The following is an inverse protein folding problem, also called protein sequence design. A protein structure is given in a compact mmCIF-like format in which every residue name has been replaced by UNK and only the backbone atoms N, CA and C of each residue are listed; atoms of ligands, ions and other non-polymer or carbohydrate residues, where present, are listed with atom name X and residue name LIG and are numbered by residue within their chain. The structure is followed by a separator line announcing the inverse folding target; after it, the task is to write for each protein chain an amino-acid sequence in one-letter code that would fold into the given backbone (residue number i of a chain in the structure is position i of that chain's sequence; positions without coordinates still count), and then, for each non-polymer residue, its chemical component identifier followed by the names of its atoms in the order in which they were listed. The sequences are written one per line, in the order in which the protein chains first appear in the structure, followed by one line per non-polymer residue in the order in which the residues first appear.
data_IF_852293981567
#
_entry.id   IF_852293981567
#
_cell.length_a   1.000
_cell.length_b   1.000
_cell.length_c   1.000
_cell.angle_alpha   90.00
_cell.angle_beta   90.00
_cell.angle_gamma   90.00
#
_symmetry.space_group_name_H-M   'P 1'
#
loop_
_entity.id
_entity.type
_entity.pdbx_description
1 polymer ?
#
# COMPACT_ATOMS: atom_id res chain seq x y z
N UNK A 1 -23.40 -20.40 16.48
CA UNK A 1 -22.10 -20.09 16.87
C UNK A 1 -21.15 -19.87 15.71
N UNK A 2 -21.01 -18.78 15.39
CA UNK A 2 -20.54 -18.23 14.16
C UNK A 2 -18.90 -18.00 14.19
N UNK A 3 -18.44 -18.49 13.93
CA UNK A 3 -17.02 -19.38 13.25
C UNK A 3 -16.72 -17.40 12.73
N UNK A 4 -16.16 -16.68 13.58
CA UNK A 4 -15.46 -15.41 13.03
C UNK A 4 -13.86 -16.20 12.26
N UNK A 5 -14.15 -16.37 11.14
CA UNK A 5 -12.58 -16.93 10.17
C UNK A 5 -11.51 -15.64 10.01
N UNK A 6 -10.76 -16.35 10.85
CA UNK A 6 -9.51 -15.34 10.64
C UNK A 6 -8.75 -15.12 9.46
N UNK A 7 -9.60 -14.85 8.72
CA UNK A 7 -9.01 -14.56 7.37
C UNK A 7 -8.24 -13.51 6.96
N UNK A 8 -6.71 -13.35 6.65
CA UNK A 8 -6.13 -12.43 6.54
C UNK A 8 -6.81 -11.34 5.72
N UNK A 9 -6.37 -10.10 5.62
CA UNK A 9 -6.89 -8.76 4.67
C UNK A 9 -5.82 -8.34 3.98
N UNK A 10 -6.22 -8.56 2.83
CA UNK A 10 -5.04 -7.66 1.95
C UNK A 10 -5.60 -6.43 1.92
N UNK A 11 -4.34 -5.40 2.22
CA UNK A 11 -4.72 -3.75 1.56
C UNK A 11 -3.85 -3.84 0.88
N UNK A 12 -4.52 -3.31 -0.32
CA UNK A 12 -3.90 -2.79 -1.58
C UNK A 12 -3.24 -1.30 -1.84
N UNK A 13 -2.32 -0.81 -1.21
CA UNK A 13 -1.98 0.75 -0.89
C UNK A 13 -1.30 1.19 -1.93
N UNK A 14 -1.88 2.51 -2.44
CA UNK A 14 -1.88 3.30 -3.77
C UNK A 14 -0.87 2.95 -4.85
N UNK A 15 -1.53 1.57 -5.39
CA UNK A 15 -1.48 1.19 -6.65
C UNK A 15 -1.80 1.86 -7.39
N UNK A 16 -1.37 3.12 -7.66
CA UNK A 16 -2.24 4.02 -8.58
C UNK A 16 -1.32 4.60 -9.96
N UNK A 17 -2.27 4.44 -11.07
CA UNK A 17 -1.31 4.48 -12.34
C UNK A 17 -0.48 5.45 -12.27
N UNK A 18 -0.41 6.70 -11.70
CA UNK A 18 0.45 7.67 -11.59
C UNK A 18 1.72 7.46 -10.66
N UNK A 19 1.66 6.39 -10.39
CA UNK A 19 3.11 6.05 -9.29
C UNK A 19 3.59 4.89 -9.59
N UNK A 20 2.65 3.62 -10.37
CA UNK A 20 3.40 2.31 -10.60
C UNK A 20 3.72 2.81 -12.11
N UNK A 21 3.34 3.56 -13.37
CA UNK A 21 3.80 4.01 -14.16
C UNK A 21 3.92 5.36 -14.43
N UNK A 22 5.19 5.95 -13.45
CA UNK A 22 5.27 7.15 -13.44
C UNK A 22 5.58 7.98 -14.19
N UNK A 23 5.67 9.65 -14.76
CA UNK A 23 6.38 10.34 -15.72
C UNK A 23 7.68 10.07 -15.30
N UNK A 24 8.99 10.64 -16.56
CA UNK A 24 10.13 9.83 -16.56
C UNK A 24 10.98 10.66 -15.44
N UNK A 25 10.02 11.87 -14.89
CA UNK A 25 11.43 12.60 -13.95
C UNK A 25 11.32 12.20 -12.66
N UNK A 26 10.19 11.15 -12.49
CA UNK A 26 10.15 10.27 -11.02
C UNK A 26 11.27 9.77 -11.17
N UNK A 27 12.30 9.10 -12.02
CA UNK A 27 13.20 8.56 -11.79
C UNK A 27 12.77 6.94 -11.78
N UNK A 28 13.37 5.91 -11.83
CA UNK A 28 13.06 4.59 -11.67
C UNK A 28 12.68 3.77 -10.81
N UNK A 29 11.42 3.09 -10.23
CA UNK A 29 10.76 2.73 -9.81
C UNK A 29 12.24 1.49 -8.58
N UNK A 30 11.88 1.60 -7.30
CA UNK A 30 12.63 -0.30 -7.03
C UNK A 30 11.70 -1.42 -7.56
N UNK A 31 12.05 -2.31 -7.17
CA UNK A 31 11.57 -3.88 -7.01
C UNK A 31 10.95 -3.67 -9.05
N UNK A 32 11.54 -4.00 -9.93
CA UNK A 32 11.46 -4.19 -11.43
C UNK A 32 9.73 -5.47 -11.81
N UNK A 33 9.57 -6.19 -11.03
CA UNK A 33 8.90 -7.45 -10.98
C UNK A 33 7.70 -6.88 -10.32
N UNK A 34 7.11 -5.42 -9.60
CA UNK A 34 5.87 -5.37 -9.40
C UNK A 34 4.69 -5.64 -9.57
N UNK A 35 4.56 -5.29 -11.10
CA UNK A 35 3.53 -5.46 -11.79
C UNK A 35 3.01 -6.48 -12.01
N UNK A 36 4.35 -7.80 -12.04
CA UNK A 36 3.88 -8.95 -12.24
C UNK A 36 4.00 -10.10 -11.09
N UNK A 37 3.86 -9.32 -9.85
CA UNK A 37 3.94 -9.76 -8.24
C UNK A 37 2.45 -9.41 -7.92
N UNK A 38 2.38 -8.68 -7.86
CA UNK A 38 0.83 -7.93 -7.29
C UNK A 38 -0.46 -8.76 -7.70
N UNK A 39 -0.47 -8.93 -8.89
CA UNK A 39 -1.49 -9.51 -9.67
C UNK A 39 -1.58 -11.62 -8.98
N UNK A 40 -0.38 -12.12 -8.49
CA UNK A 40 -0.16 -13.35 -8.04
C UNK A 40 -1.12 -13.34 -6.99
N UNK A 41 -0.67 -12.33 -6.15
CA UNK A 41 -1.49 -12.38 -4.65
C UNK A 41 -2.81 -11.92 -4.50
N UNK A 42 -3.41 -10.96 -5.35
CA UNK A 42 -4.47 -10.63 -5.40
C UNK A 42 -5.77 -11.91 -6.03
N UNK A 43 -5.04 -12.91 -7.12
CA UNK A 43 -5.52 -13.75 -7.42
C UNK A 43 -5.61 -15.22 -6.44
N UNK A 44 -4.18 -14.62 -5.39
CA UNK A 44 -4.57 -16.04 -4.49
C UNK A 44 -5.56 -15.42 -3.62
N UNK A 45 -5.67 -14.08 -2.95
CA UNK A 45 -6.33 -13.90 -1.96
C UNK A 45 -7.72 -14.11 -2.56
N UNK A 46 -8.24 -13.73 -4.06
CA UNK A 46 -9.47 -14.09 -4.69
C UNK A 46 -10.06 -15.24 -4.49
N UNK A 47 -9.31 -16.38 -4.79
CA UNK A 47 -8.96 -17.82 -4.83
C UNK A 47 -9.36 -18.76 -3.79
N UNK A 48 -9.02 -18.13 -2.53
CA UNK A 48 -9.46 -18.04 -1.16
C UNK A 48 -10.80 -17.22 -0.50
N UNK A 49 -11.25 -17.03 -1.41
CA UNK A 49 -12.28 -15.87 -0.98
C UNK A 49 -12.08 -14.88 0.18
N UNK A 50 -10.64 -14.75 0.63
CA UNK A 50 -10.30 -13.74 1.23
C UNK A 50 -10.68 -12.43 0.90
N UNK A 51 -10.87 -11.50 2.32
CA UNK A 51 -11.08 -9.85 1.73
C UNK A 51 -9.77 -9.24 1.20
N UNK A 52 -10.10 -8.38 0.35
CA UNK A 52 -9.10 -7.22 -0.38
C UNK A 52 -9.73 -5.94 -0.03
N UNK A 53 -8.56 -4.99 0.20
CA UNK A 53 -9.53 -3.52 0.58
C UNK A 53 -8.16 -2.70 -0.51
N UNK A 54 -8.80 -1.80 -1.59
CA UNK A 54 -8.05 -1.30 -2.14
C UNK A 54 -8.19 0.20 -1.60
N UNK A 55 -6.83 0.87 -1.34
CA UNK A 55 -6.53 2.11 -0.59
C UNK A 55 -5.58 3.05 -1.93
N UNK A 56 -6.25 4.28 -2.35
CA UNK A 56 -5.42 5.31 -3.06
C UNK A 56 -5.67 6.43 -2.54
N UNK A 57 -4.21 7.44 -2.88
CA UNK A 57 -4.15 8.66 -2.26
C UNK A 57 -4.35 9.78 -3.00
N UNK A 58 -5.58 10.42 -2.75
CA UNK A 58 -5.94 11.34 -3.13
C UNK A 58 -5.85 12.72 -2.74
N UNK A 59 -4.73 13.65 -3.26
CA UNK A 59 -4.03 14.51 -2.72
C UNK A 59 -4.69 15.78 -2.82
N UNK A 60 -4.71 16.71 -1.80
CA UNK A 60 -5.42 17.81 -1.32
C UNK A 60 -4.71 18.92 -2.39
N UNK A 61 -3.17 18.87 -3.11
CA UNK A 61 -3.17 19.92 -3.55
C UNK A 61 -3.50 19.23 -5.36
N UNK A 62 -4.46 20.46 -5.63
CA UNK A 62 -5.44 20.34 -7.10
C UNK A 62 -3.82 20.03 -8.34
N UNK A 63 -2.86 20.78 -8.30
CA UNK A 63 -1.65 20.30 -8.92
C UNK A 63 -0.87 19.41 -8.99
N UNK A 64 -1.31 18.54 -7.51
CA UNK A 64 -0.14 16.56 -7.55
C UNK A 64 -1.39 15.97 -8.57
N UNK A 65 0.02 15.61 -9.15
CA UNK A 65 -0.75 14.22 -9.97
C UNK A 65 -1.62 13.39 -9.58
N UNK A 66 -1.53 12.95 -8.48
CA UNK A 66 -2.46 11.98 -7.67
C UNK A 66 -3.80 12.80 -7.26
N UNK A 67 -4.25 13.70 -7.47
CA UNK A 67 -5.43 14.40 -7.32
C UNK A 67 -6.48 13.71 -8.37
N UNK A 68 -7.92 13.28 -7.28
CA UNK A 68 -8.48 12.75 -8.57
C UNK A 68 -9.19 13.49 -9.27
N UNK A 69 -9.62 14.90 -9.24
CA UNK A 69 -10.42 15.86 -9.81
C UNK A 69 -9.57 16.33 -11.08
N UNK A 70 -8.30 16.40 -10.95
CA UNK A 70 -7.06 17.02 -12.01
C UNK A 70 -6.77 16.12 -13.10
N UNK A 71 -6.09 15.14 -12.16
CA UNK A 71 -5.45 13.80 -13.01
C UNK A 71 -6.48 12.66 -12.93
N UNK A 72 -7.59 12.53 -13.10
CA UNK A 72 -8.00 11.09 -12.93
C UNK A 72 -7.41 9.67 -13.97
N UNK A 73 -6.94 10.08 -14.94
CA UNK A 73 -6.11 8.56 -15.19
C UNK A 73 -4.81 8.40 -14.21
N UNK A 74 -4.17 9.07 -13.78
CA UNK A 74 -2.91 9.13 -13.07
C UNK A 74 -3.37 8.37 -11.37
N UNK A 75 -4.45 9.06 -11.47
CA UNK A 75 -5.47 8.89 -9.72
C UNK A 75 -5.56 7.24 -10.12
N UNK A 76 -6.25 6.95 -11.04
CA UNK A 76 -6.64 5.50 -11.10
C UNK A 76 -6.23 4.62 -10.83
N UNK A 77 -6.32 3.05 -9.98
CA UNK A 77 -6.10 1.62 -10.10
C UNK A 77 -5.19 1.65 -11.08
N UNK A 78 -4.09 1.38 -10.94
CA UNK A 78 -2.95 0.36 -11.97
C UNK A 78 -3.93 -0.73 -12.43
N UNK A 79 -3.70 -1.19 -13.51
CA UNK A 79 -4.22 -2.57 -14.12
C UNK A 79 -3.53 -3.74 -13.42
N UNK A 80 -2.24 -3.67 -13.00
CA UNK A 80 -2.07 -5.08 -11.94
C UNK A 80 -2.45 -4.89 -10.88
N UNK A 81 -3.16 -3.99 -10.08
CA UNK A 81 -4.22 -4.00 -9.60
C UNK A 81 -5.40 -3.64 -9.34
N UNK A 82 -6.46 -3.50 -10.58
CA UNK A 82 -7.49 -3.38 -10.49
C UNK A 82 -8.43 -4.23 -9.47
N UNK A 83 -9.27 -3.27 -8.54
CA UNK A 83 -10.35 -3.80 -8.33
C UNK A 83 -11.49 -4.59 -8.86
N UNK A 84 -12.03 -5.48 -8.15
CA UNK A 84 -13.27 -6.40 -8.80
C UNK A 84 -14.35 -6.34 -7.81
N UNK A 85 -15.64 -6.46 -8.76
CA UNK A 85 -16.80 -5.88 -7.96
C UNK A 85 -16.51 -7.17 -6.56
N UNK A 86 -16.95 -6.19 -5.74
CA UNK A 86 -17.52 -6.18 -4.05
C UNK A 86 -16.20 -6.08 -3.30
N UNK A 87 -15.05 -5.73 -4.46
CA UNK A 87 -13.67 -5.28 -3.24
C UNK A 87 -14.00 -3.39 -3.15
N UNK A 88 -13.69 -3.33 -1.79
CA UNK A 88 -14.03 -2.00 -1.55
C UNK A 88 -12.68 -0.95 -2.10
N UNK A 89 -12.80 0.40 -2.12
CA UNK A 89 -11.86 1.16 -2.34
C UNK A 89 -12.33 2.18 -1.55
N UNK A 90 -11.18 2.87 -1.32
CA UNK A 90 -11.19 3.69 -0.27
C UNK A 90 -9.63 4.87 -0.59
N UNK A 91 -10.25 6.48 0.05
CA UNK A 91 -9.56 7.69 -1.00
C UNK A 91 -8.96 8.38 0.15
N UNK A 92 -7.70 8.13 0.74
CA UNK A 92 -6.77 8.45 2.31
C UNK A 92 -6.38 10.29 1.44
N UNK A 93 -6.37 11.26 2.01
CA UNK A 93 -5.29 12.38 2.10
C UNK A 93 -4.27 12.27 2.85
N UNK A 94 -4.03 10.72 3.23
CA UNK A 94 -2.85 10.99 4.54
C UNK A 94 -1.95 9.94 4.24
N UNK A 95 -1.00 9.96 4.83
CA UNK A 95 0.51 8.87 4.55
C UNK A 95 -0.40 7.44 4.52
N UNK A 96 -0.99 7.26 6.44
CA UNK A 96 -1.58 6.06 6.73
C UNK A 96 -3.07 6.47 6.98
N UNK A 97 -4.15 5.39 6.22
CA UNK A 97 -5.30 5.74 6.35
C UNK A 97 -6.25 5.09 6.90
N UNK A 98 -5.29 4.84 8.57
CA UNK A 98 -5.98 4.22 9.68
C UNK A 98 -6.25 5.92 9.96
N UNK A 99 -5.33 6.80 10.18
CA UNK A 99 -5.52 8.48 10.88
C UNK A 99 -7.21 8.82 10.22
N UNK A 100 -7.55 8.63 9.05
CA UNK A 100 -8.80 9.34 8.70
C UNK A 100 -10.41 8.64 9.56
N UNK A 101 -10.49 9.02 10.35
CA UNK A 101 -11.84 8.05 11.10
C UNK A 101 -12.90 7.94 9.90
N UNK A 102 -13.13 8.77 8.96
CA UNK A 102 -13.87 8.26 7.96
C UNK A 102 -14.09 7.59 7.09
N UNK A 103 -12.96 7.01 6.51
CA UNK A 103 -12.26 5.63 6.34
C UNK A 103 -13.14 4.61 6.77
N UNK A 104 -12.75 4.66 8.00
CA UNK A 104 -13.10 3.50 8.90
C UNK A 104 -12.50 2.14 8.44
N UNK A 105 -10.96 2.42 8.33
CA UNK A 105 -10.31 0.78 7.88
C UNK A 105 -10.32 -0.27 8.75
N UNK A 106 -10.08 0.26 9.91
CA UNK A 106 -9.93 -0.62 11.15
C UNK A 106 -10.95 -1.46 11.56
N UNK A 107 -12.17 -0.55 11.50
CA UNK A 107 -13.38 -1.77 11.55
C UNK A 107 -14.09 -2.44 10.36
N UNK A 108 -13.55 -1.96 8.78
CA UNK A 108 -13.57 -2.30 8.00
C UNK A 108 -12.85 -3.99 8.12
N UNK A 109 -11.87 -4.21 8.16
CA UNK A 109 -10.77 -4.85 8.63
C UNK A 109 -11.61 -5.76 9.46
N UNK A 110 -11.97 -5.33 10.54
CA UNK A 110 -12.94 -6.22 11.62
C UNK A 110 -13.60 -7.11 11.03
N UNK A 111 -14.32 -5.69 10.62
CA UNK A 111 -16.02 -6.81 10.41
C UNK A 111 -15.65 -7.99 9.03
N UNK A 112 -14.48 -7.89 8.34
CA UNK A 112 -14.44 -8.65 7.07
C UNK A 112 -13.48 -9.71 7.08
N UNK A 113 -12.45 -9.67 8.58
CA UNK A 113 -11.59 -10.85 8.84
C UNK A 113 -11.62 -11.02 10.42
N UNK A 114 -13.05 -10.06 10.82
CA UNK A 114 -12.66 -10.85 12.28
C UNK A 114 -11.91 -9.94 13.35
N UNK A 115 -11.82 -9.47 14.93
CA UNK A 115 -11.49 -8.88 15.33
C UNK A 115 -9.72 -9.19 15.72
N UNK A 116 -9.15 -10.67 15.07
CA UNK A 116 -8.05 -11.14 15.21
C UNK A 116 -7.50 -10.96 13.46
N UNK A 117 -7.83 -10.51 12.88
CA UNK A 117 -7.89 -10.73 11.16
C UNK A 117 -6.00 -9.97 11.21
N UNK A 118 -5.14 -10.92 10.43
CA UNK A 118 -4.31 -10.81 9.61
C UNK A 118 -4.26 -9.63 8.87
N UNK A 119 -3.51 -8.47 8.87
CA UNK A 119 -2.93 -7.79 7.79
C UNK A 119 -1.99 -7.68 6.84
N UNK A 120 -2.80 -8.71 5.77
CA UNK A 120 -1.33 -8.17 4.37
C UNK A 120 -1.40 -7.09 3.41
N UNK A 121 0.00 -6.57 3.72
CA UNK A 121 0.05 -4.96 2.82
C UNK A 121 0.98 -5.37 1.90
N UNK A 122 0.34 -4.23 0.34
CA UNK A 122 1.26 -4.70 -0.81
C UNK A 122 1.32 -3.10 -1.12
N UNK A 123 2.13 -2.63 -2.13
CA UNK A 123 1.75 -1.36 -2.85
C UNK A 123 3.22 -0.32 -2.51
N UNK A 124 2.59 1.04 -2.74
CA UNK A 124 3.48 2.06 -2.95
C UNK A 124 3.22 3.60 -2.07
N UNK A 125 3.87 4.10 -1.68
CA UNK A 125 5.31 4.18 -1.74
C UNK A 125 5.50 3.41 -0.72
N UNK A 126 6.78 2.31 -0.80
CA UNK A 126 6.94 1.49 0.40
C UNK A 126 7.85 1.94 1.65
N UNK A 127 8.65 3.28 1.22
CA UNK A 127 9.21 4.19 2.45
C UNK A 127 8.60 5.08 2.89
N UNK A 128 7.05 5.60 2.30
CA UNK A 128 6.02 6.00 2.93
C UNK A 128 4.69 5.25 3.24
N UNK A 129 3.99 5.25 2.53
CA UNK A 129 2.23 5.05 2.96
C UNK A 129 2.04 3.51 3.19
N UNK A 130 3.08 3.13 2.45
CA UNK A 130 3.31 1.45 2.65
C UNK A 130 3.99 1.36 4.02
N UNK A 131 4.99 1.84 4.54
CA UNK A 131 5.30 2.14 6.03
C UNK A 131 4.49 2.71 6.89
N UNK A 132 3.81 3.86 6.39
CA UNK A 132 2.75 4.30 7.26
C UNK A 132 1.09 3.82 8.39
N UNK A 133 1.17 3.13 6.75
CA UNK A 133 0.01 2.13 6.97
C UNK A 133 0.46 1.05 7.87
N UNK A 134 1.65 0.48 7.92
CA UNK A 134 2.08 -0.78 8.43
C UNK A 134 2.35 -0.26 9.65
N UNK A 135 3.01 0.44 10.41
CA UNK A 135 2.83 1.00 11.72
C UNK A 135 1.24 1.40 12.11
N UNK A 136 0.87 1.80 11.14
CA UNK A 136 -0.71 2.57 11.92
C UNK A 136 -1.03 0.94 12.54
N UNK A 137 -1.05 -0.04 11.69
CA UNK A 137 -2.16 -1.18 11.76
C UNK A 137 -1.51 -1.82 12.85
N UNK A 138 0.32 -1.90 12.81
CA UNK A 138 0.51 -2.65 14.29
C UNK A 138 0.51 -2.26 15.89
N UNK A 139 0.51 -0.96 15.85
CA UNK A 139 -0.11 -0.01 17.01
C UNK A 139 -1.15 0.09 17.23
N UNK A 140 -2.36 -0.52 16.31
CA UNK A 140 -3.65 -0.92 16.73
C UNK A 140 -4.05 -1.96 16.95
N UNK A 141 -2.74 -3.12 17.28
CA UNK A 141 -2.85 -4.17 17.42
C UNK A 141 -2.95 -5.31 16.54
N UNK A 142 -2.72 -5.21 15.20
CA UNK A 142 -3.48 -5.84 13.96
C UNK A 142 -1.89 -6.85 13.70
N UNK A 143 -2.02 -7.62 13.68
CA UNK A 143 -0.68 -8.98 13.19
C UNK A 143 -0.93 -8.47 11.94
N UNK A 144 0.84 -7.99 11.24
CA UNK A 144 0.81 -7.15 9.91
C UNK A 144 1.71 -8.00 9.36
N UNK A 145 1.63 -8.11 7.90
CA UNK A 145 2.74 -9.21 6.84
C UNK A 145 2.95 -8.18 5.95
N UNK A 146 4.17 -7.38 5.35
CA UNK A 146 4.36 -7.02 3.94
C UNK A 146 5.23 -7.75 3.50
N UNK A 147 4.23 -7.52 2.20
CA UNK A 147 4.64 -8.43 0.92
C UNK A 147 5.85 -7.80 0.61
N UNK A 148 6.97 -7.90 0.53
CA UNK A 148 7.97 -6.76 -0.29
C UNK A 148 8.31 -6.86 -1.69
N UNK A 149 7.92 -8.16 -2.42
CA UNK A 149 8.34 -8.01 -3.96
C UNK A 149 6.81 -7.65 -4.41
N UNK A 150 5.85 -6.78 -3.99
CA UNK A 150 5.11 -6.75 -4.24
C UNK A 150 4.59 -5.40 -3.38
N UNK A 151 5.65 -4.19 -2.82
CA UNK A 151 6.14 -3.13 -2.84
C UNK A 151 6.76 -2.89 -3.68
N UNK A 152 7.17 -1.09 -3.63
CA UNK A 152 8.08 -0.38 -4.38
C UNK A 152 8.22 1.12 -4.23
N UNK A 153 9.60 1.36 -4.02
CA UNK A 153 9.90 3.11 -3.72
C UNK A 153 10.48 3.84 -4.93
N UNK A 154 10.24 5.11 -4.84
CA UNK A 154 11.18 5.71 -5.66
C UNK A 154 12.73 6.25 -4.93
N UNK A 155 14.03 6.39 -6.10
CA UNK A 155 15.07 6.77 -4.98
C UNK A 155 14.50 8.37 -4.19
N UNK A 156 15.44 9.19 -3.63
CA UNK A 156 15.09 10.12 -2.48
C UNK A 156 16.59 11.00 -2.60
N UNK A 157 16.78 12.22 -2.25
CA UNK A 157 17.66 12.87 -1.92
C UNK A 157 18.55 12.64 -0.79
N UNK A 158 19.37 12.40 -0.53
CA UNK A 158 20.47 12.23 0.67
C UNK A 158 19.82 13.47 1.77
N UNK A 159 19.48 13.35 2.69
CA UNK A 159 19.38 14.84 3.39
C UNK A 159 20.74 15.16 4.41
N UNK A 160 21.93 14.44 4.16
CA UNK A 160 23.10 15.33 4.40
C UNK A 160 23.98 15.55 3.52
N UNK A 161 23.53 15.31 2.02
CA UNK A 161 24.11 15.98 0.97
C UNK A 161 22.99 15.99 -0.49
N UNK A 162 22.95 16.79 -0.57
CA UNK A 162 21.56 17.39 -1.36
C UNK A 162 21.98 16.63 -2.63
N UNK A 163 23.47 16.71 -3.44
CA UNK A 163 24.03 16.31 -4.62
C UNK A 163 24.21 14.68 -5.05
N UNK A 164 24.07 14.20 -3.54
CA UNK A 164 23.96 12.54 -3.18
C UNK A 164 22.28 12.12 -3.97
N UNK A 165 21.95 11.22 -4.31
CA UNK A 165 20.53 10.87 -4.75
C UNK A 165 21.11 9.23 -4.18
N UNK A 166 20.31 8.52 -3.57
CA UNK A 166 20.11 7.00 -2.71
C UNK A 166 18.96 6.77 -3.93
N UNK A 167 19.56 5.37 -4.07
CA UNK A 167 18.61 5.26 -5.26
C UNK A 167 17.77 4.27 -4.74
N UNK A 168 16.57 3.43 -5.95
CA UNK A 168 15.06 3.12 -5.53
C UNK A 168 15.37 1.97 -4.56
N UNK A 169 16.20 1.06 -5.38
CA UNK A 169 16.81 -0.44 -4.60
C UNK A 169 17.13 -0.34 -3.16
N UNK A 170 18.21 0.48 -2.89
CA UNK A 170 18.71 0.90 -1.86
C UNK A 170 17.40 1.75 -0.62
N UNK A 171 16.37 2.43 -1.02
CA UNK A 171 15.80 2.91 -0.26
C UNK A 171 14.61 2.49 0.05
N UNK A 172 14.24 1.20 -1.07
CA UNK A 172 13.68 -0.20 -0.95
C UNK A 172 13.95 -0.89 0.27
N UNK A 173 15.08 -1.41 -0.09
CA UNK A 173 15.74 -1.82 0.91
C UNK A 173 15.53 -1.85 2.60
N UNK A 174 16.17 -0.40 3.01
CA UNK A 174 16.07 0.05 3.62
C UNK A 174 14.56 0.26 4.72
N UNK A 175 14.13 0.60 3.88
CA UNK A 175 12.29 0.93 4.61
C UNK A 175 11.62 -0.55 4.49
N UNK A 176 11.82 -1.59 3.80
CA UNK A 176 11.38 -2.82 3.99
C UNK A 176 12.25 -3.25 5.39
N UNK A 177 13.38 -3.12 5.06
CA UNK A 177 14.32 -3.46 6.24
C UNK A 177 13.95 -2.84 8.54
N UNK A 178 13.66 -1.39 7.52
CA UNK A 178 13.31 -0.85 9.05
C UNK A 178 11.99 -1.93 9.85
N UNK A 179 10.75 -2.17 8.66
CA UNK A 179 10.02 -2.54 9.24
C UNK A 179 10.23 -3.83 9.63
N UNK A 180 10.80 -5.11 8.74
CA UNK A 180 11.58 -6.24 9.72
C UNK A 180 11.96 -6.04 11.01
N UNK A 181 12.63 -4.82 11.44
CA UNK A 181 13.06 -4.76 12.52
C UNK A 181 12.81 -4.18 13.48
N UNK A 182 11.55 -3.25 13.36
CA UNK A 182 10.49 -3.13 14.02
C UNK A 182 9.62 -3.52 14.57
N UNK A 183 9.03 -4.09 13.87
CA UNK A 183 8.05 -5.41 14.00
C UNK A 183 8.28 -6.87 14.10
N UNK A 184 7.62 -7.67 15.67
CA UNK A 184 7.95 -9.34 15.27
C UNK A 184 6.83 -9.63 14.52
N UNK A 185 7.28 -10.04 13.58
CA UNK A 185 6.72 -11.18 12.44
C UNK A 185 6.63 -10.72 11.24
N UNK A 186 7.43 -9.94 11.03
CA UNK A 186 7.98 -9.53 9.21
C UNK A 186 8.92 -10.22 8.46
#
# INVERSE_FOLDING_TARGET
MGSTSEDPVLLVIDLQAGLVDPPAEAGPRSTPNLTTNVPKILDHFRQQKWPVIHINHDDFDPEHHLNKDRYPVAFAPHACSAPIEGEPMLHKQTGSAFVDPKLGLADKISSLGGPNADVVIIGMDGAQCVNDNTRSANDLGFKVTVIADACATFGMEDYRDPTRQIGAEETHTAAISILKNGFRGL
#
